data_IF_818419203744
#
_entry.id   IF_818419203744
#
_cell.length_a   1.000
_cell.length_b   1.000
_cell.length_c   1.000
_cell.angle_alpha   90.00
_cell.angle_beta   90.00
_cell.angle_gamma   90.00
#
_symmetry.space_group_name_H-M   'P 1'
#
loop_
_entity.id
_entity.type
_entity.pdbx_description
1 polymer ?
#
# COMPACT_ATOMS: atom_id res chain seq x y z
N UNK A 1 -22.24 30.70 -1.41
CA UNK A 1 -20.98 29.71 -1.54
C UNK A 1 -21.20 28.62 -1.65
N UNK A 2 -20.04 28.21 -2.90
CA UNK A 2 -19.94 26.64 -3.37
C UNK A 2 -18.72 26.08 -2.09
N UNK A 3 -19.24 24.82 -1.82
CA UNK A 3 -18.32 24.00 -1.59
C UNK A 3 -17.18 22.91 -1.89
N UNK A 4 -16.15 22.92 -1.52
CA UNK A 4 -15.49 22.35 -2.73
C UNK A 4 -14.27 21.28 -2.02
N UNK A 5 -14.67 19.91 -2.28
CA UNK A 5 -13.84 18.84 -1.89
C UNK A 5 -13.12 17.97 -2.56
N UNK A 6 -11.76 17.37 -2.05
CA UNK A 6 -10.81 16.38 -2.85
C UNK A 6 -9.88 16.14 -1.99
N UNK A 7 -8.63 15.78 -2.41
CA UNK A 7 -7.43 15.60 -1.86
C UNK A 7 -6.16 16.25 -2.46
N UNK A 8 -5.20 16.01 -1.39
CA UNK A 8 -3.98 17.18 -2.04
C UNK A 8 -2.98 15.81 -1.62
N UNK A 9 -2.10 15.38 -2.47
CA UNK A 9 -0.96 14.91 -2.43
C UNK A 9 0.55 15.49 -2.09
N UNK A 10 0.16 15.23 -0.46
CA UNK A 10 1.48 15.86 0.48
C UNK A 10 2.26 14.82 1.01
N UNK A 11 3.42 14.78 0.69
CA UNK A 11 4.00 15.15 -0.04
C UNK A 11 4.04 15.45 -1.55
N UNK A 12 4.48 16.30 -2.28
CA UNK A 12 4.33 15.85 -3.60
C UNK A 12 4.85 14.71 -3.93
N UNK A 13 4.54 13.70 -5.37
CA UNK A 13 5.43 13.16 -5.95
C UNK A 13 6.71 13.79 -6.87
N UNK A 14 7.79 12.89 -6.67
CA UNK A 14 8.68 12.98 -7.28
C UNK A 14 9.05 12.86 -8.87
N UNK A 15 10.05 12.86 -9.12
CA UNK A 15 10.41 12.44 -10.58
C UNK A 15 10.95 11.29 -10.44
N UNK A 16 11.08 10.84 -9.53
CA UNK A 16 11.91 9.27 -9.09
C UNK A 16 11.36 8.44 -9.63
N UNK A 17 12.02 7.32 -9.86
CA UNK A 17 11.24 6.16 -10.44
C UNK A 17 10.46 5.13 -9.43
N UNK A 18 10.59 5.75 -8.33
CA UNK A 18 9.13 4.88 -7.38
C UNK A 18 8.34 5.51 -7.01
N UNK A 19 8.37 6.65 -7.31
CA UNK A 19 7.12 7.60 -6.93
C UNK A 19 6.04 7.64 -8.94
N UNK A 20 7.39 7.57 -10.00
CA UNK A 20 6.36 7.08 -11.51
C UNK A 20 5.84 6.09 -11.37
N UNK A 21 6.57 4.92 -10.98
CA UNK A 21 6.01 3.49 -11.08
C UNK A 21 4.45 3.47 -10.34
N UNK A 22 4.51 4.16 -8.57
CA UNK A 22 3.23 3.67 -8.06
C UNK A 22 2.19 4.65 -8.63
N UNK A 23 2.13 5.94 -8.99
CA UNK A 23 1.52 6.70 -10.30
C UNK A 23 1.28 5.96 -11.75
N UNK A 24 2.09 5.09 -11.96
CA UNK A 24 1.19 4.34 -13.06
C UNK A 24 0.46 3.30 -12.37
N UNK A 25 0.83 2.61 -11.69
CA UNK A 25 -0.24 1.71 -11.01
C UNK A 25 -1.35 2.24 -10.65
N UNK A 26 -1.32 3.09 -9.82
CA UNK A 26 -3.06 3.44 -9.39
C UNK A 26 -2.82 4.19 -10.72
N UNK A 27 -2.94 4.84 -12.33
CA UNK A 27 -3.82 5.17 -13.12
C UNK A 27 -4.29 4.00 -13.78
N UNK A 28 -3.38 2.85 -13.75
CA UNK A 28 -4.23 1.41 -13.98
C UNK A 28 -5.27 1.26 -13.36
N UNK A 29 -5.01 1.70 -12.09
CA UNK A 29 -6.88 1.02 -11.22
C UNK A 29 -7.58 2.07 -11.61
N UNK A 30 -7.30 3.40 -12.00
CA UNK A 30 -8.17 4.18 -12.17
C UNK A 30 -8.54 3.74 -13.71
N UNK A 31 -8.31 3.27 -14.31
CA UNK A 31 -8.68 3.12 -16.11
C UNK A 31 -9.24 1.83 -15.61
N UNK A 32 -8.52 0.82 -15.32
CA UNK A 32 -9.75 -0.60 -15.04
C UNK A 32 -11.05 -0.05 -14.30
N UNK A 33 -11.13 0.48 -13.20
CA UNK A 33 -12.11 1.02 -12.61
C UNK A 33 -13.33 2.02 -13.65
N UNK A 34 -13.16 2.75 -14.55
CA UNK A 34 -13.92 3.56 -14.94
C UNK A 34 -13.77 3.03 -16.63
N UNK A 35 -12.97 2.08 -16.89
CA UNK A 35 -13.21 1.56 -18.08
C UNK A 35 -14.52 1.70 -19.15
N UNK A 36 -15.34 1.03 -18.36
CA UNK A 36 -16.88 1.75 -19.14
C UNK A 36 -17.73 2.64 -18.87
N UNK A 37 -17.17 4.05 -17.81
CA UNK A 37 -17.91 5.21 -17.39
C UNK A 37 -17.95 5.88 -18.48
N UNK A 38 -18.80 6.60 -19.49
CA UNK A 38 -18.96 6.95 -20.58
C UNK A 38 -18.23 8.87 -20.07
N UNK A 39 -18.24 8.81 -18.88
CA UNK A 39 -18.04 10.42 -18.22
C UNK A 39 -16.69 10.74 -17.90
N UNK A 40 -15.50 9.30 -18.36
CA UNK A 40 -14.32 9.37 -17.89
C UNK A 40 -13.53 9.09 -19.09
N UNK A 41 -12.79 10.35 -19.32
CA UNK A 41 -11.94 10.52 -20.64
C UNK A 41 -10.76 10.19 -20.33
N UNK A 42 -10.13 9.44 -21.20
CA UNK A 42 -8.51 9.27 -21.40
C UNK A 42 -8.32 9.96 -22.41
N UNK A 43 -7.22 11.47 -22.06
CA UNK A 43 -6.87 12.05 -23.20
C UNK A 43 -5.15 11.27 -22.63
N UNK A 44 -4.16 12.18 -23.87
CA UNK A 44 -3.18 11.88 -24.07
C UNK A 44 -2.17 11.70 -22.77
N UNK A 45 -2.27 12.79 -22.12
CA UNK A 45 -1.43 13.56 -20.83
C UNK A 45 -2.08 13.42 -19.71
N UNK A 46 -3.75 13.38 -19.62
CA UNK A 46 -4.15 13.41 -18.55
C UNK A 46 -5.53 12.39 -18.38
N UNK A 47 -6.40 12.18 -17.12
CA UNK A 47 -7.69 11.48 -16.91
C UNK A 47 -8.65 12.54 -16.84
N UNK A 48 -9.44 13.06 -17.50
CA UNK A 48 -10.57 13.54 -17.31
C UNK A 48 -11.76 13.69 -16.68
N UNK A 49 -12.69 13.40 -16.01
CA UNK A 49 -14.08 13.43 -15.54
C UNK A 49 -15.01 14.55 -15.40
N UNK A 50 -15.69 13.99 -16.84
CA UNK A 50 -16.55 15.08 -17.15
C UNK A 50 -18.08 14.78 -15.77
N UNK A 51 -17.68 15.22 -14.57
CA UNK A 51 -18.66 15.71 -13.93
C UNK A 51 -18.09 16.73 -12.90
N UNK A 52 -18.80 17.74 -12.06
CA UNK A 52 -19.00 18.77 -11.76
C UNK A 52 -18.46 19.70 -11.98
N UNK A 53 -16.80 19.96 -12.24
CA UNK A 53 -15.86 21.20 -12.55
C UNK A 53 -14.62 20.60 -13.05
N UNK A 54 -15.11 19.02 -13.46
CA UNK A 54 -13.70 18.33 -14.86
C UNK A 54 -12.77 17.76 -13.64
N UNK A 55 -12.70 17.43 -12.35
CA UNK A 55 -11.55 17.24 -11.59
C UNK A 55 -10.23 15.95 -13.03
N UNK A 56 -9.22 16.74 -12.54
CA UNK A 56 -8.43 15.62 -13.59
C UNK A 56 -7.17 14.93 -13.08
N UNK A 57 -6.54 13.94 -13.29
CA UNK A 57 -5.26 13.19 -13.00
C UNK A 57 -4.52 13.31 -13.91
N UNK A 58 -3.43 14.01 -13.98
CA UNK A 58 -2.37 13.81 -15.20
C UNK A 58 -2.13 12.40 -15.22
N UNK A 59 -1.41 12.14 -16.53
CA UNK A 59 -0.37 11.00 -16.58
C UNK A 59 1.19 10.96 -16.03
N UNK A 60 1.69 11.93 -15.73
CA UNK A 60 2.94 12.38 -14.92
C UNK A 60 2.69 12.57 -13.61
N UNK A 61 2.98 11.70 -12.79
CA UNK A 61 2.01 11.94 -11.14
C UNK A 61 2.64 13.16 -10.35
N UNK A 62 4.01 13.26 -10.38
CA UNK A 62 4.63 14.17 -10.11
C UNK A 62 4.20 15.78 -10.05
N UNK A 63 3.47 16.01 -11.00
CA UNK A 63 2.43 17.09 -11.54
C UNK A 63 1.27 17.33 -10.65
N UNK A 64 0.85 16.63 -9.79
CA UNK A 64 -0.79 15.90 -9.47
C UNK A 64 0.01 16.64 -8.07
N UNK A 65 -0.59 17.98 -7.72
CA UNK A 65 -0.78 18.64 -6.22
C UNK A 65 -2.38 18.26 -5.89
N UNK A 66 -3.34 18.24 -6.52
CA UNK A 66 -4.89 18.75 -6.00
C UNK A 66 -5.64 17.64 -6.82
N UNK A 67 -6.64 16.35 -6.26
CA UNK A 67 -7.51 16.57 -7.39
C UNK A 67 -8.84 17.16 -6.24
N UNK A 68 -9.45 18.02 -7.25
CA UNK A 68 -10.84 18.13 -6.73
C UNK A 68 -12.30 18.79 -7.28
N UNK A 69 -13.13 18.76 -7.00
CA UNK A 69 -14.26 19.29 -7.51
C UNK A 69 -15.50 20.35 -6.17
N UNK A 70 -15.75 21.51 -7.23
CA UNK A 70 -17.52 21.20 -6.67
C UNK A 70 -18.10 20.55 -6.29
N UNK A 71 -18.21 20.42 -4.88
CA UNK A 71 -19.47 19.15 -4.56
C UNK A 71 -21.22 19.82 -4.54
N UNK A 72 -21.14 21.32 -3.77
CA UNK A 72 -22.15 22.11 -3.72
C UNK A 72 -22.64 22.37 -4.79
N UNK A 73 -24.36 22.28 -5.51
CA UNK A 73 -25.17 23.25 -6.36
C UNK A 73 -25.47 21.95 -7.64
N UNK A 74 -26.21 22.31 -8.19
CA UNK A 74 -26.71 21.73 -9.61
C UNK A 74 -26.44 21.13 -10.34
N UNK A 75 -24.96 21.62 -10.97
CA UNK A 75 -24.01 20.60 -11.50
C UNK A 75 -23.35 19.66 -10.91
N UNK A 76 -23.29 19.99 -9.64
CA UNK A 76 -22.27 18.56 -8.50
C UNK A 76 -23.68 17.49 -8.74
N UNK A 77 -24.95 17.73 -8.45
CA UNK A 77 -25.85 16.84 -7.77
C UNK A 77 -26.17 16.22 -9.52
N UNK A 78 -26.25 16.79 -10.40
CA UNK A 78 -26.74 16.47 -11.84
C UNK A 78 -25.52 15.27 -12.05
N UNK A 79 -24.51 15.91 -12.08
CA UNK A 79 -23.47 14.76 -12.64
C UNK A 79 -22.90 13.80 -11.69
N UNK A 80 -22.58 13.87 -10.28
CA UNK A 80 -22.41 12.79 -9.42
C UNK A 80 -21.07 12.79 -8.68
N UNK A 81 -21.14 14.18 -9.11
CA UNK A 81 -19.50 14.34 -9.01
C UNK A 81 -18.47 13.77 -7.76
N UNK A 82 -19.09 13.80 -6.49
CA UNK A 82 -19.05 13.26 -5.71
C UNK A 82 -18.37 11.71 -5.06
N UNK A 83 -19.27 10.99 -6.08
CA UNK A 83 -18.74 9.92 -6.16
C UNK A 83 -17.30 9.55 -6.69
N UNK A 84 -17.26 10.27 -7.51
CA UNK A 84 -15.79 10.19 -8.59
C UNK A 84 -14.47 10.67 -7.50
N UNK A 85 -15.07 12.13 -6.63
CA UNK A 85 -14.10 12.26 -5.63
C UNK A 85 -14.21 11.44 -4.40
N UNK A 86 -15.24 10.84 -3.98
CA UNK A 86 -15.34 9.54 -2.98
C UNK A 86 -14.24 8.35 -3.63
N UNK A 87 -14.48 7.81 -4.62
CA UNK A 87 -13.74 6.92 -5.07
C UNK A 87 -12.22 6.90 -5.43
N UNK A 88 -12.06 8.20 -6.29
CA UNK A 88 -10.56 8.41 -6.62
C UNK A 88 -9.49 8.75 -5.01
N UNK A 89 -10.36 9.72 -4.30
CA UNK A 89 -9.70 9.81 -3.13
C UNK A 89 -9.67 8.07 -1.92
N UNK A 90 -10.23 7.36 -2.38
CA UNK A 90 -10.24 6.17 -1.46
C UNK A 90 -9.19 5.54 -2.39
N UNK A 91 -9.09 5.06 -3.40
CA UNK A 91 -8.27 4.25 -4.42
C UNK A 91 -6.73 4.76 -4.07
N UNK A 92 -6.85 6.27 -3.80
CA UNK A 92 -5.41 7.30 -3.95
C UNK A 92 -5.13 6.78 -2.89
N UNK A 93 -5.67 7.06 -1.57
CA UNK A 93 -5.13 6.45 0.13
C UNK A 93 -5.00 5.14 0.13
N UNK A 94 -5.59 4.29 -0.57
CA UNK A 94 -5.35 2.45 -0.56
C UNK A 94 -3.70 2.33 -1.31
N UNK A 95 -3.10 3.97 -2.36
CA UNK A 95 -2.07 3.43 -2.55
C UNK A 95 -1.41 4.67 -2.27
N UNK A 96 -1.12 5.26 -1.70
CA UNK A 96 -0.10 6.58 -1.40
C UNK A 96 -0.18 6.76 -0.32
N UNK A 97 -1.47 5.92 0.73
CA UNK A 97 -1.41 6.20 2.56
C UNK A 97 -1.94 7.92 2.74
N UNK A 98 -0.79 7.90 3.55
CA UNK A 98 -0.84 9.32 4.20
C UNK A 98 -0.56 10.50 3.74
N UNK A 99 -0.07 10.22 2.76
CA UNK A 99 0.22 11.32 1.49
C UNK A 99 -0.63 11.77 0.36
N UNK A 100 -1.53 11.44 1.41
CA UNK A 100 -3.50 11.72 0.40
C UNK A 100 -4.19 12.44 1.61
N UNK A 101 -4.11 13.63 1.42
CA UNK A 101 -5.02 14.43 2.57
C UNK A 101 -6.03 15.14 2.16
N UNK A 102 -7.17 14.15 2.78
CA UNK A 102 -8.12 14.73 2.06
C UNK A 102 -8.84 16.13 2.86
N UNK A 103 -9.40 16.95 2.05
CA UNK A 103 -10.13 18.48 2.98
C UNK A 103 -11.39 18.62 1.84
N UNK A 104 -12.07 19.40 2.96
CA UNK A 104 -13.31 19.56 2.65
C UNK A 104 -13.75 20.99 3.05
N UNK A 105 -14.09 22.42 2.30
CA UNK A 105 -14.37 23.29 2.74
C UNK A 105 -15.56 23.61 3.92
N UNK A 106 -16.79 22.89 3.35
CA UNK A 106 -17.70 22.92 4.37
C UNK A 106 -17.52 22.45 5.36
N UNK A 107 -16.64 22.04 6.01
CA UNK A 107 -16.44 21.32 7.43
C UNK A 107 -14.92 22.24 7.59
N UNK A 108 -14.94 23.53 7.34
CA UNK A 108 -13.52 24.10 7.51
C UNK A 108 -11.65 23.29 7.75
N UNK A 109 -12.09 22.46 6.93
CA UNK A 109 -10.65 21.57 6.31
C UNK A 109 -10.36 21.88 4.92
N UNK A 110 -9.52 22.78 4.70
CA UNK A 110 -8.82 23.57 3.77
C UNK A 110 -8.01 22.74 3.46
N UNK A 111 -7.20 22.50 2.22
CA UNK A 111 -6.27 21.77 1.59
C UNK A 111 -5.07 22.64 1.68
N UNK A 112 -4.08 21.67 1.40
CA UNK A 112 -2.62 22.42 1.42
C UNK A 112 -1.62 23.29 0.36
N UNK A 113 -2.22 23.04 -0.50
CA UNK A 113 -2.03 24.00 -1.39
C UNK A 113 -2.42 25.21 -2.04
N UNK A 114 -1.85 26.45 -2.28
CA UNK A 114 -3.27 27.83 -2.75
C UNK A 114 -3.91 27.26 -3.89
N UNK A 115 -4.69 27.94 -4.88
CA UNK A 115 -5.71 27.81 -6.06
C UNK A 115 -4.08 28.06 -6.83
N UNK A 116 -3.94 29.31 -6.50
CA UNK A 116 -2.24 29.67 -7.29
C UNK A 116 -1.55 28.47 -8.08
N UNK A 117 -0.85 28.09 -7.03
CA UNK A 117 -0.27 26.69 -7.24
C UNK A 117 -0.84 25.52 -7.91
N UNK A 118 -2.01 25.46 -7.57
CA UNK A 118 -2.54 23.82 -8.42
C UNK A 118 -2.80 24.53 -9.67
N UNK A 119 -3.68 25.68 -10.11
CA UNK A 119 -3.84 26.30 -11.26
C UNK A 119 -2.34 25.99 -12.21
N UNK A 120 -1.19 26.55 -11.47
CA UNK A 120 0.10 26.73 -12.47
C UNK A 120 -0.10 25.08 -12.90
N UNK A 121 0.33 23.72 -11.87
CA UNK A 121 0.29 22.89 -11.57
C UNK A 121 -0.90 22.07 -12.77
N UNK A 122 -1.77 22.62 -12.66
CA UNK A 122 -2.85 22.39 -14.08
C UNK A 122 -2.35 22.44 -15.38
N UNK A 123 -2.45 23.75 -15.56
CA UNK A 123 -1.18 24.18 -16.58
C UNK A 123 -0.11 23.70 -17.46
N UNK A 124 0.69 22.93 -16.58
CA UNK A 124 1.90 21.84 -16.61
C UNK A 124 0.92 20.41 -17.60
N UNK A 125 0.15 19.95 -17.51
CA UNK A 125 -0.32 18.94 -17.84
C UNK A 125 -0.52 18.82 -19.39
N UNK A 126 -0.87 19.51 -20.04
CA UNK A 126 -0.63 19.42 -21.15
C UNK A 126 0.46 19.44 -22.22
N UNK A 127 1.59 19.61 -21.49
CA UNK A 127 3.48 19.80 -22.08
C UNK A 127 3.95 18.61 -21.20
N UNK A 128 4.13 17.47 -22.48
CA UNK A 128 5.21 15.96 -21.80
C UNK A 128 6.26 16.92 -21.51
N UNK A 129 6.79 16.38 -20.14
CA UNK A 129 8.47 16.55 -20.27
C UNK A 129 9.35 16.20 -21.55
N UNK A 130 10.60 16.90 -21.97
CA UNK A 130 11.23 16.11 -23.20
C UNK A 130 11.94 14.58 -22.63
N UNK A 131 12.05 13.84 -23.47
CA UNK A 131 12.71 12.35 -22.71
C UNK A 131 14.18 12.85 -22.38
N UNK A 132 14.26 12.26 -21.38
CA UNK A 132 15.83 12.27 -21.00
C UNK A 132 16.43 11.37 -21.37
N UNK A 133 17.39 11.59 -22.69
CA UNK A 133 18.15 10.49 -22.76
C UNK A 133 19.17 10.50 -21.78
N UNK A 134 19.12 9.15 -21.17
CA UNK A 134 19.84 8.40 -20.58
C UNK A 134 20.72 7.76 -21.47
N UNK A 135 21.82 7.52 -21.17
CA UNK A 135 23.56 6.99 -22.38
C UNK A 135 22.63 5.40 -21.76
N UNK A 136 22.66 4.54 -23.01
CA UNK A 136 22.05 3.50 -23.02
C UNK A 136 23.85 2.65 -22.29
N UNK A 137 23.77 1.59 -21.81
CA UNK A 137 24.98 0.83 -21.88
C UNK A 137 24.56 -0.44 -22.64
N UNK A 138 24.94 -0.59 -23.67
CA UNK A 138 25.26 -1.62 -24.43
C UNK A 138 25.50 -2.41 -23.72
N UNK A 139 25.33 -3.87 -24.34
CA UNK A 139 25.60 -5.56 -24.34
C UNK A 139 25.86 -6.47 -23.28
N UNK A 140 24.89 -7.42 -24.01
CA UNK A 140 24.84 -8.43 -24.24
C UNK A 140 24.26 -9.57 -24.37
N UNK A 141 23.99 -10.13 -25.71
CA UNK A 141 23.31 -10.81 -26.74
C UNK A 141 22.79 -11.83 -26.14
N UNK A 142 22.01 -12.87 -26.23
CA UNK A 142 21.45 -13.35 -27.40
C UNK A 142 20.01 -14.06 -26.57
N UNK A 143 18.99 -14.05 -27.75
CA UNK A 143 18.37 -15.47 -28.19
C UNK A 143 17.19 -16.58 -27.81
N UNK A 144 16.02 -16.40 -27.71
CA UNK A 144 14.96 -17.21 -27.42
C UNK A 144 14.19 -17.44 -25.97
N UNK A 145 13.36 -16.63 -26.15
CA UNK A 145 11.70 -17.28 -26.52
C UNK A 145 10.55 -16.98 -25.44
N UNK A 146 9.20 -16.61 -25.72
CA UNK A 146 8.33 -16.09 -25.60
C UNK A 146 7.56 -16.61 -24.53
N UNK A 147 7.94 -16.63 -22.89
CA UNK A 147 7.12 -17.18 -21.95
C UNK A 147 6.33 -16.53 -20.99
N UNK A 148 5.45 -15.91 -20.62
CA UNK A 148 4.36 -15.71 -20.06
C UNK A 148 4.60 -15.80 -18.66
N UNK A 149 5.86 -14.99 -18.18
CA UNK A 149 6.32 -15.15 -16.76
C UNK A 149 5.76 -13.49 -15.83
N UNK A 150 5.04 -13.90 -15.01
CA UNK A 150 4.16 -12.94 -14.37
C UNK A 150 5.27 -12.26 -13.80
N UNK A 151 4.92 -10.79 -14.00
CA UNK A 151 5.35 -9.83 -12.80
C UNK A 151 6.06 -10.54 -11.47
N UNK A 152 7.33 -10.51 -11.13
CA UNK A 152 7.86 -11.13 -9.78
C UNK A 152 8.29 -9.57 -9.41
N UNK A 153 7.03 -9.26 -8.44
CA UNK A 153 7.62 -8.19 -7.57
C UNK A 153 8.98 -8.09 -7.44
N UNK A 154 9.29 -6.99 -7.83
CA UNK A 154 10.63 -7.10 -6.82
C UNK A 154 10.44 -6.85 -5.62
N UNK A 155 10.75 -7.98 -4.66
CA UNK A 155 10.65 -7.79 -3.25
C UNK A 155 12.03 -7.25 -3.22
N UNK A 156 11.98 -6.07 -2.32
CA UNK A 156 13.36 -5.98 -1.26
C UNK A 156 13.62 -6.66 -0.39
N UNK A 157 13.10 -7.83 0.11
CA UNK A 157 13.36 -8.42 0.67
C UNK A 157 13.67 -9.96 0.16
N UNK A 158 14.34 -10.73 0.51
CA UNK A 158 14.02 -12.64 0.42
C UNK A 158 13.99 -13.48 1.79
N UNK A 159 13.49 -14.13 1.61
CA UNK A 159 13.48 -15.32 2.93
C UNK A 159 14.53 -16.29 2.66
N UNK A 160 15.08 -16.22 4.23
CA UNK A 160 16.81 -17.16 3.96
C UNK A 160 16.35 -17.78 5.15
N UNK A 161 17.48 -19.29 5.29
CA UNK A 161 17.41 -19.56 6.49
C UNK A 161 18.67 -19.55 7.07
N UNK A 162 18.63 -19.11 8.55
CA UNK A 162 19.76 -18.24 8.93
C UNK A 162 19.95 -18.98 9.92
N UNK A 163 21.53 -18.94 10.13
CA UNK A 163 21.87 -20.02 11.28
C UNK A 163 21.96 -19.71 12.68
N UNK A 164 21.51 -20.82 13.47
CA UNK A 164 20.67 -21.08 14.89
C UNK A 164 19.56 -20.01 14.84
N UNK A 165 18.47 -19.06 14.08
CA UNK A 165 17.24 -18.41 13.83
C UNK A 165 15.90 -18.74 13.17
N UNK A 166 16.28 -20.03 12.83
CA UNK A 166 15.39 -20.41 11.88
C UNK A 166 15.59 -20.14 10.24
N UNK A 167 13.88 -19.20 9.60
CA UNK A 167 13.83 -18.58 8.75
C UNK A 167 14.17 -16.69 8.96
N UNK A 168 14.60 -16.05 8.47
CA UNK A 168 14.29 -14.81 8.34
C UNK A 168 14.23 -13.97 7.02
N UNK A 169 13.52 -12.44 7.20
CA UNK A 169 13.91 -11.56 6.31
C UNK A 169 15.09 -10.88 6.09
N UNK A 170 15.86 -11.28 4.98
CA UNK A 170 17.11 -10.64 4.45
C UNK A 170 16.97 -9.50 3.47
N UNK A 171 17.65 -8.08 3.59
CA UNK A 171 17.61 -7.45 2.29
C UNK A 171 17.83 -7.53 0.77
N UNK A 172 17.59 -7.76 0.06
CA UNK A 172 18.04 -7.60 -1.56
C UNK A 172 18.75 -6.60 -2.02
N UNK A 173 18.46 -5.84 -1.25
CA UNK A 173 18.85 -4.05 -2.06
C UNK A 173 18.87 -2.82 -0.36
N UNK A 174 19.96 -1.67 -1.26
CA UNK A 174 19.43 -1.07 0.29
C UNK A 174 18.38 -0.42 0.15
N UNK A 175 17.68 -0.17 1.56
CA UNK A 175 16.58 0.33 2.27
C UNK A 175 16.25 1.50 2.49
N UNK A 176 15.86 2.25 2.72
CA UNK A 176 15.48 3.85 2.92
C UNK A 176 14.98 3.75 3.93
N UNK A 177 15.25 4.46 5.06
CA UNK A 177 14.52 4.35 6.43
C UNK A 177 13.09 5.59 5.80
N UNK A 178 12.37 4.76 6.62
CA UNK A 178 10.57 5.15 6.23
C UNK A 178 10.29 3.89 5.16
N UNK A 179 11.38 3.30 4.56
CA UNK A 179 10.57 2.72 2.90
C UNK A 179 9.23 1.06 3.66
N UNK A 180 7.90 1.25 3.08
CA UNK A 180 7.60 0.07 3.37
C UNK A 180 7.86 -0.97 3.25
N UNK A 181 8.43 -2.17 3.96
CA UNK A 181 9.43 -3.37 3.50
C UNK A 181 8.21 -4.25 3.09
N UNK A 182 7.02 -4.77 3.73
CA UNK A 182 5.88 -5.45 3.46
C UNK A 182 4.84 -4.83 3.90
N UNK A 183 3.18 -5.17 3.58
CA UNK A 183 1.96 -5.14 3.75
C UNK A 183 0.79 -6.35 3.75
N UNK A 184 0.47 -7.03 4.50
CA UNK A 184 0.24 -8.63 4.51
C UNK A 184 -1.22 -8.01 5.58
N UNK A 185 -2.28 -9.25 4.83
CA UNK A 185 -3.42 -9.55 6.03
C UNK A 185 -3.03 -10.58 6.52
N UNK A 186 -3.72 -10.72 8.04
CA UNK A 186 -3.66 -11.93 8.54
C UNK A 186 -3.91 -13.24 8.22
N UNK A 187 -2.83 -14.23 8.14
CA UNK A 187 -3.75 -15.36 8.21
C UNK A 187 -4.61 -15.82 9.07
N UNK A 188 -5.02 -15.89 10.17
CA UNK A 188 -5.90 -15.47 11.22
C UNK A 188 -5.34 -14.69 12.02
N UNK A 189 -6.70 -14.15 12.84
CA UNK A 189 -6.62 -13.98 14.74
C UNK A 189 -7.11 -14.25 15.56
N UNK A 190 -6.22 -14.41 16.55
CA UNK A 190 -6.70 -15.17 17.92
C UNK A 190 -6.87 -14.13 19.23
N UNK A 191 -8.33 -14.09 19.99
CA UNK A 191 -8.02 -13.12 20.91
C UNK A 191 -7.79 -14.11 22.17
N UNK A 192 -6.75 -13.36 22.80
CA UNK A 192 -5.89 -13.84 24.51
C UNK A 192 -7.13 -13.72 25.42
N UNK A 193 -8.61 -14.70 25.69
CA UNK A 193 -8.84 -14.25 26.52
C UNK A 193 -8.52 -15.49 27.67
N UNK A 194 -8.57 -15.32 28.75
CA UNK A 194 -8.44 -16.18 30.14
C UNK A 194 -8.24 -17.73 29.91
N UNK A 195 -7.32 -18.48 30.01
CA UNK A 195 -6.46 -19.53 30.23
C UNK A 195 -7.94 -20.31 30.68
N UNK A 196 -8.60 -21.41 30.01
CA UNK A 196 -8.06 -22.84 30.21
C UNK A 196 -8.09 -23.90 28.73
N UNK A 197 -8.14 -23.14 27.83
CA UNK A 197 -8.02 -24.01 26.57
C UNK A 197 -7.88 -23.27 25.24
N UNK A 198 -7.02 -22.75 25.36
CA UNK A 198 -6.10 -21.75 23.91
C UNK A 198 -5.87 -22.52 23.08
N UNK A 199 -5.09 -24.09 23.22
CA UNK A 199 -4.74 -24.94 22.21
C UNK A 199 -5.92 -25.38 21.48
N UNK A 200 -7.10 -25.70 22.30
CA UNK A 200 -8.13 -26.69 21.67
C UNK A 200 -8.71 -25.53 20.35
N UNK A 201 -9.23 -24.71 21.42
CA UNK A 201 -9.47 -23.19 20.29
C UNK A 201 -8.84 -23.14 18.77
N UNK A 202 -7.62 -23.17 19.31
CA UNK A 202 -6.61 -22.73 18.31
C UNK A 202 -6.57 -23.62 16.76
N UNK A 203 -6.20 -25.18 17.71
CA UNK A 203 -6.75 -26.50 17.15
C UNK A 203 -8.12 -26.27 15.75
N UNK A 204 -9.31 -25.85 16.53
CA UNK A 204 -10.68 -25.86 16.38
C UNK A 204 -10.22 -24.91 15.02
N UNK A 205 -9.44 -23.84 14.99
CA UNK A 205 -9.74 -22.46 14.30
C UNK A 205 -8.57 -22.63 13.22
N UNK A 206 -7.77 -23.69 13.07
CA UNK A 206 -7.17 -24.23 12.25
C UNK A 206 -7.36 -25.21 11.47
N UNK A 207 -8.26 -26.21 11.86
CA UNK A 207 -9.13 -27.02 10.97
C UNK A 207 -9.86 -27.02 10.56
N UNK A 208 -10.69 -25.63 10.49
CA UNK A 208 -11.49 -24.83 9.32
C UNK A 208 -10.85 -24.00 8.30
N UNK A 209 -9.67 -23.56 8.74
CA UNK A 209 -8.59 -23.21 7.71
C UNK A 209 -8.50 -23.67 6.04
N UNK A 210 -7.90 -23.38 4.95
CA UNK A 210 -7.17 -23.69 3.94
C UNK A 210 -6.08 -24.64 4.25
N UNK A 211 -5.84 -25.69 3.95
CA UNK A 211 -4.51 -26.96 4.10
C UNK A 211 -3.20 -26.28 4.01
N UNK A 212 -3.07 -24.99 3.17
CA UNK A 212 -2.41 -24.27 2.53
C UNK A 212 -1.83 -23.16 3.56
N UNK A 213 -2.72 -22.95 4.31
CA UNK A 213 -2.72 -22.34 6.06
C UNK A 213 -2.33 -23.16 7.07
N UNK A 214 -3.06 -23.68 6.86
CA UNK A 214 -2.83 -24.96 8.10
C UNK A 214 -1.21 -25.09 7.99
N UNK A 215 -0.75 -26.16 6.76
CA UNK A 215 0.60 -26.00 7.14
C UNK A 215 1.62 -24.85 6.67
N UNK A 216 1.48 -23.98 6.56
CA UNK A 216 1.90 -22.69 6.58
C UNK A 216 2.36 -22.05 8.14
N UNK A 217 1.08 -22.24 8.78
CA UNK A 217 1.26 -22.04 10.16
C UNK A 217 2.12 -23.08 10.90
N UNK A 218 1.75 -24.73 10.55
CA UNK A 218 2.48 -25.68 11.11
C UNK A 218 3.99 -25.23 10.89
N UNK A 219 4.64 -24.60 10.11
CA UNK A 219 5.88 -24.07 9.68
C UNK A 219 6.68 -23.09 10.48
N UNK A 220 5.38 -22.65 11.03
CA UNK A 220 6.50 -21.32 11.73
C UNK A 220 7.10 -21.69 13.18
N UNK A 221 8.41 -21.10 13.79
CA UNK A 221 9.17 -21.40 14.58
C UNK A 221 8.28 -21.50 15.94
N UNK A 222 8.65 -22.74 16.46
CA UNK A 222 7.89 -23.26 18.05
C UNK A 222 9.14 -22.86 18.82
N UNK A 223 9.23 -21.80 19.55
CA UNK A 223 10.76 -21.59 20.74
C UNK A 223 10.00 -22.71 22.07
N UNK A 224 9.07 -23.40 22.04
CA UNK A 224 8.86 -23.99 23.45
C UNK A 224 8.44 -25.75 22.80
N UNK A 225 8.84 -26.21 22.44
CA UNK A 225 8.91 -27.61 22.27
C UNK A 225 8.29 -28.65 23.52
N UNK A 226 6.75 -28.66 23.82
CA UNK A 226 6.15 -29.53 24.76
C UNK A 226 4.46 -29.11 24.58
N UNK A 227 4.06 -29.45 25.86
CA UNK A 227 2.67 -29.49 25.51
C UNK A 227 2.26 -28.05 24.96
N UNK A 228 1.20 -28.33 24.29
CA UNK A 228 0.29 -27.01 23.72
C UNK A 228 1.13 -26.75 22.61
N UNK A 229 1.84 -27.70 21.32
CA UNK A 229 2.11 -27.16 19.80
C UNK A 229 1.43 -25.74 19.20
N UNK A 230 0.29 -26.03 19.67
CA UNK A 230 -0.42 -24.41 18.33
C UNK A 230 -0.46 -23.22 19.49
N UNK A 231 -0.32 -23.35 20.46
CA UNK A 231 -0.25 -22.05 21.51
C UNK A 231 1.25 -21.73 21.47
N UNK A 232 2.02 -22.27 21.03
CA UNK A 232 3.76 -21.83 21.58
C UNK A 232 4.02 -21.50 20.44
N UNK A 233 3.42 -21.81 19.27
CA UNK A 233 3.78 -21.39 17.81
C UNK A 233 2.90 -20.35 17.58
N UNK A 234 1.85 -20.12 18.30
CA UNK A 234 1.28 -18.78 18.33
C UNK A 234 2.07 -17.78 19.32
N UNK A 235 2.18 -17.90 20.15
CA UNK A 235 2.85 -16.97 21.34
C UNK A 235 4.22 -16.66 20.52
N UNK A 236 4.52 -17.55 19.97
CA UNK A 236 6.13 -17.54 19.49
C UNK A 236 5.83 -15.95 18.33
N UNK A 237 4.81 -16.25 17.11
CA UNK A 237 5.22 -15.21 16.18
C UNK A 237 3.84 -14.35 16.21
N UNK A 238 3.18 -14.38 16.76
CA UNK A 238 1.54 -13.77 16.96
C UNK A 238 2.11 -12.38 16.73
N UNK A 239 1.49 -10.98 16.13
CA UNK A 239 1.93 -9.72 16.83
C UNK A 239 0.62 -9.43 17.13
N UNK A 240 0.49 -8.22 18.24
CA UNK A 240 -0.94 -7.85 18.66
C UNK A 240 -1.85 -6.88 17.39
N UNK A 241 -2.79 -6.78 17.66
CA UNK A 241 -3.16 -6.10 16.27
C UNK A 241 -3.69 -4.64 16.68
N UNK A 242 -2.41 -3.72 16.66
CA UNK A 242 -2.40 -2.79 17.75
C UNK A 242 -2.04 -2.66 19.07
N UNK A 243 -1.28 -1.75 19.62
CA UNK A 243 -1.10 -1.15 20.80
C UNK A 243 -1.95 -1.61 21.78
N UNK A 244 -1.17 -2.92 22.72
CA UNK A 244 -2.19 -3.10 24.08
C UNK A 244 -3.29 -3.73 23.43
N UNK A 245 -3.51 -4.17 22.24
CA UNK A 245 -4.18 -5.16 21.68
C UNK A 245 -4.44 -6.49 22.76
N UNK A 246 -5.90 -7.11 23.25
CA UNK A 246 -5.91 -8.54 23.62
C UNK A 246 -5.80 -9.78 22.33
N UNK A 247 -6.00 -9.27 20.87
CA UNK A 247 -5.80 -9.85 19.91
C UNK A 247 -4.98 -10.15 19.07
N UNK A 248 -4.69 -11.24 18.74
CA UNK A 248 -2.99 -11.51 18.36
C UNK A 248 -2.97 -11.99 16.51
N UNK A 249 -2.23 -11.67 16.34
CA UNK A 249 -2.14 -12.35 14.47
C UNK A 249 -1.20 -12.82 14.16
N UNK A 250 -1.39 -14.15 12.93
CA UNK A 250 -0.71 -14.97 12.26
C UNK A 250 -0.58 -14.40 11.29
N UNK A 251 0.41 -13.67 10.47
CA UNK A 251 0.51 -13.35 8.98
C UNK A 251 1.75 -14.39 8.21
N UNK A 252 1.80 -14.43 6.76
CA UNK A 252 2.10 -15.32 6.25
C UNK A 252 3.84 -15.02 6.12
N UNK A 253 4.00 -13.92 6.03
CA UNK A 253 5.53 -13.56 5.84
C UNK A 253 5.93 -12.33 7.06
N UNK A 254 5.31 -11.61 7.61
CA UNK A 254 5.77 -10.87 8.71
C UNK A 254 6.34 -11.58 9.82
N UNK A 255 5.54 -12.72 10.27
CA UNK A 255 5.86 -13.87 11.32
C UNK A 255 7.28 -14.31 11.04
N UNK A 256 8.00 -14.51 9.80
CA UNK A 256 9.35 -15.16 9.83
C UNK A 256 10.32 -13.91 10.18
N UNK A 257 10.49 -12.70 10.29
CA UNK A 257 10.67 -11.60 10.63
C UNK A 257 11.15 -11.51 12.48
N UNK A 258 12.79 -12.17 12.04
CA UNK A 258 13.38 -12.34 13.43
C UNK A 258 13.64 -10.74 14.50
N UNK A 259 13.13 -11.51 15.82
CA UNK A 259 13.21 -10.26 16.93
C UNK A 259 14.99 -10.18 17.15
N UNK A 260 15.64 -8.64 17.19
CA UNK A 260 16.36 -8.33 17.60
C UNK A 260 16.07 -6.96 18.77
N UNK A 261 16.96 -7.02 19.60
CA UNK A 261 17.14 -5.98 20.85
C UNK A 261 17.79 -4.58 20.14
N UNK A 262 18.11 -4.52 18.92
CA UNK A 262 18.50 -3.27 17.95
C UNK A 262 17.62 -3.10 16.97
N UNK A 263 16.14 -2.92 16.67
CA UNK A 263 15.68 -3.42 15.49
C UNK A 263 15.70 -2.57 14.56
N UNK A 264 15.25 -2.58 12.96
CA UNK A 264 15.57 -1.71 11.85
C UNK A 264 14.38 -1.95 11.15
N UNK A 265 13.67 -2.42 11.97
CA UNK A 265 12.33 -2.54 11.20
C UNK A 265 11.52 -2.23 12.37
N UNK A 266 9.43 -1.80 12.19
CA UNK A 266 8.84 -1.40 13.45
C UNK A 266 7.67 -1.79 12.68
N UNK A 267 6.80 -2.40 13.32
CA UNK A 267 5.32 -2.92 12.64
C UNK A 267 4.43 -1.67 13.07
N UNK A 268 2.88 -1.62 12.14
CA UNK A 268 2.27 -0.30 12.57
C UNK A 268 1.10 -1.64 11.92
N UNK A 269 0.01 -1.37 13.21
CA UNK A 269 -1.39 -2.08 12.43
C UNK A 269 -2.57 -0.83 12.62
N UNK A 270 -2.76 -1.47 11.05
CA UNK A 270 -4.30 -0.82 10.56
C UNK A 270 -5.48 -1.75 11.41
N UNK A 271 -6.52 -0.83 11.84
CA UNK A 271 -7.46 -1.14 12.57
C UNK A 271 -8.46 -1.55 11.06
N UNK A 272 -8.70 -0.53 10.72
CA UNK A 272 -9.66 0.28 9.41
C UNK A 272 -9.45 -1.06 8.06
N UNK A 273 -8.39 -1.15 8.05
CA UNK A 273 -7.86 -2.27 7.24
C UNK A 273 -7.60 -3.83 7.47
N UNK A 274 -7.33 -3.67 8.50
CA UNK A 274 -7.18 -5.52 9.08
C UNK A 274 -5.92 -5.62 8.81
N UNK A 275 -4.88 -5.10 8.59
CA UNK A 275 -3.49 -5.34 8.10
C UNK A 275 -2.75 -4.88 8.80
N UNK A 276 -1.22 -5.61 8.88
CA UNK A 276 0.06 -5.07 9.73
C UNK A 276 0.96 -4.54 8.48
N UNK A 277 1.75 -3.62 8.91
CA UNK A 277 2.56 -3.07 8.05
C UNK A 277 4.07 -2.92 8.70
N UNK A 278 5.05 -3.42 7.81
CA UNK A 278 6.56 -3.16 8.35
C UNK A 278 7.09 -2.02 7.48
N UNK A 279 7.54 -1.10 8.49
CA UNK A 279 8.19 -0.23 8.23
C UNK A 279 9.90 -0.25 8.47
N UNK A 280 10.71 0.10 7.46
CA UNK A 280 12.52 0.64 7.99
C UNK A 280 12.10 1.58 9.06
N UNK A 281 12.73 1.50 10.28
CA UNK A 281 12.74 2.49 10.90
C UNK A 281 14.24 3.60 10.67
N UNK A 282 15.54 2.72 9.89
CA UNK A 282 16.93 3.43 9.47
C UNK A 282 16.61 2.57 8.53
N UNK A 283 17.80 3.28 7.92
CA UNK A 283 18.64 2.64 6.65
C UNK A 283 19.32 1.00 6.50
N UNK A 284 18.50 0.40 5.96
CA UNK A 284 19.01 -1.62 5.57
C UNK A 284 19.68 -1.57 4.71
N UNK A 285 21.30 -1.86 5.13
CA UNK A 285 21.55 -2.60 3.85
C UNK A 285 21.38 -3.88 3.36
N UNK A 286 21.69 -4.14 2.07
CA UNK A 286 21.56 -5.23 1.52
C UNK A 286 22.50 -6.32 2.27
N UNK A 287 21.98 -7.42 2.56
CA UNK A 287 22.28 -8.66 3.27
C UNK A 287 21.62 -8.74 4.18
#
# INVERSE_FOLDING_TARGET
>A
MGIDEGFDMVPPLSKGVADRRDWDQFIAVIMDHYKDDPKVEVRPNYIFFNAGEGPILPSEGYKLLRFSSKISGSTAHRTGVEAYLFTVTRLAKQHFGSRVQHWNDGVEVYGTYSWDEVNDSFGTYEQPDKPEVHPTDASVTTGLNPIKESTRDIRVFEIKDITGKGKGLVARCDISKGLQILCEKPLFTARSTQFNDIESMLARKLGTLPKDVQRQFLSFHNHSTGKNPFTNTFKTNALPCGVGSAVGAIYPTICRINHSCFPNAHNSWDDDAGHETIYAIRPIKSG
#
